data_IF_303434042904
#
_entry.id   IF_303434042904
#
_cell.length_a   1.000
_cell.length_b   1.000
_cell.length_c   1.000
_cell.angle_alpha   90.00
_cell.angle_beta   90.00
_cell.angle_gamma   90.00
#
_symmetry.space_group_name_H-M   'P 1'
#
loop_
_entity.id
_entity.type
_entity.pdbx_description
1 polymer ?
#
# COMPACT_ATOMS: atom_id res chain seq x y z
N UNK A 1 11.78 -8.66 -25.33
CA UNK A 1 11.01 -7.66 -25.27
C UNK A 1 9.75 -7.86 -23.72
N UNK A 2 10.29 -9.01 -23.43
CA UNK A 2 8.75 -9.16 -22.44
C UNK A 2 9.51 -8.05 -21.03
N UNK A 3 11.00 -8.41 -20.64
CA UNK A 3 11.05 -7.44 -19.25
C UNK A 3 11.28 -6.25 -19.51
N UNK A 4 11.66 -5.63 -20.58
CA UNK A 4 11.75 -4.36 -20.82
C UNK A 4 10.27 -3.57 -20.45
N UNK A 5 9.28 -3.85 -20.75
CA UNK A 5 7.75 -3.37 -20.83
C UNK A 5 7.66 -3.32 -18.95
N UNK A 6 7.57 -4.43 -18.39
CA UNK A 6 7.83 -4.29 -16.82
C UNK A 6 8.30 -3.40 -16.37
N UNK A 7 9.20 -2.58 -16.43
CA UNK A 7 10.43 -1.80 -15.85
C UNK A 7 9.96 -0.93 -16.55
N UNK A 8 8.85 -0.25 -17.52
CA UNK A 8 9.10 1.08 -18.38
C UNK A 8 8.13 1.86 -17.48
N UNK A 9 8.54 3.41 -17.43
CA UNK A 9 7.66 4.17 -16.39
C UNK A 9 6.10 4.27 -17.43
N UNK A 10 5.24 4.39 -16.00
CA UNK A 10 3.84 4.81 -16.66
C UNK A 10 3.90 6.47 -17.44
N UNK A 11 3.74 6.28 -18.41
CA UNK A 11 4.37 7.92 -19.12
C UNK A 11 2.80 9.19 -19.16
N UNK A 12 1.68 8.34 -18.67
CA UNK A 12 0.89 9.33 -18.35
C UNK A 12 0.91 10.59 -17.63
N UNK A 13 1.96 10.72 -16.66
CA UNK A 13 2.32 11.40 -16.05
C UNK A 13 3.46 12.54 -16.36
N UNK A 14 3.79 11.93 -17.78
CA UNK A 14 4.83 12.63 -18.36
C UNK A 14 4.36 13.96 -18.44
N UNK A 15 3.21 14.27 -19.22
CA UNK A 15 3.07 15.88 -18.67
C UNK A 15 2.97 16.86 -17.86
N UNK A 16 3.10 16.39 -16.34
CA UNK A 16 3.10 16.87 -15.32
C UNK A 16 4.29 16.96 -14.46
N UNK A 17 5.24 16.26 -14.86
CA UNK A 17 6.51 16.24 -14.53
C UNK A 17 7.67 16.47 -15.67
N UNK A 18 7.62 16.57 -16.99
CA UNK A 18 9.02 16.83 -17.60
C UNK A 18 8.48 18.32 -18.58
N UNK A 19 9.31 19.19 -18.42
CA UNK A 19 9.12 20.08 -20.04
C UNK A 19 8.96 19.33 -21.28
N UNK A 20 8.41 19.80 -22.10
CA UNK A 20 8.29 19.42 -23.67
C UNK A 20 9.70 19.66 -24.52
N UNK A 21 10.66 20.57 -23.96
CA UNK A 21 12.09 20.62 -24.68
C UNK A 21 12.44 19.10 -23.76
N UNK A 22 12.75 19.32 -22.68
CA UNK A 22 13.71 18.20 -22.13
C UNK A 22 13.29 17.04 -22.71
N UNK A 23 11.67 16.72 -22.89
CA UNK A 23 11.41 15.18 -23.64
C UNK A 23 11.92 15.41 -24.71
N UNK A 24 11.74 16.05 -25.54
CA UNK A 24 12.13 15.85 -27.07
C UNK A 24 14.09 15.44 -26.86
N UNK A 25 14.95 16.10 -26.23
CA UNK A 25 15.91 15.56 -25.76
C UNK A 25 16.40 14.77 -25.44
N UNK A 26 15.72 14.05 -24.75
CA UNK A 26 15.49 12.71 -23.77
C UNK A 26 15.16 11.37 -25.09
N UNK A 27 13.78 11.87 -26.27
CA UNK A 27 13.72 11.05 -26.89
C UNK A 27 14.68 10.87 -28.12
N UNK A 28 15.34 11.81 -28.27
CA UNK A 28 16.09 12.03 -28.97
C UNK A 28 17.71 11.11 -28.91
N UNK A 29 18.47 11.44 -27.62
CA UNK A 29 19.31 10.68 -26.85
C UNK A 29 19.41 10.27 -25.88
N UNK A 30 18.38 9.83 -25.06
CA UNK A 30 18.41 9.24 -23.81
C UNK A 30 20.35 8.68 -22.60
N UNK A 31 20.98 7.85 -23.57
CA UNK A 31 22.25 7.43 -22.74
C UNK A 31 22.73 8.98 -23.07
N UNK A 32 22.50 10.06 -23.89
CA UNK A 32 23.38 11.32 -23.58
C UNK A 32 22.95 12.12 -22.22
N UNK A 33 21.38 12.03 -21.81
CA UNK A 33 21.12 12.71 -20.63
C UNK A 33 21.08 11.80 -19.48
N UNK A 34 20.74 10.41 -19.52
CA UNK A 34 21.17 9.38 -18.10
C UNK A 34 22.08 8.39 -19.20
N UNK A 35 23.24 8.30 -18.54
CA UNK A 35 24.67 7.02 -18.38
C UNK A 35 23.79 6.19 -18.29
N UNK A 36 23.97 4.70 -19.01
CA UNK A 36 23.44 3.58 -18.63
C UNK A 36 21.87 3.51 -17.83
N UNK A 37 21.00 4.45 -18.52
CA UNK A 37 19.86 3.97 -19.13
C UNK A 37 19.11 3.24 -19.91
N UNK A 38 18.32 2.23 -19.58
CA UNK A 38 17.76 0.81 -20.51
C UNK A 38 17.17 1.21 -21.83
N UNK A 39 16.77 2.89 -21.74
CA UNK A 39 16.11 3.19 -22.79
C UNK A 39 16.91 3.14 -23.67
N UNK A 40 16.74 2.65 -24.97
CA UNK A 40 17.69 2.60 -26.25
C UNK A 40 17.55 4.03 -26.93
N UNK A 41 18.37 4.27 -27.73
CA UNK A 41 18.84 5.90 -28.61
C UNK A 41 17.81 4.78 -30.09
N UNK A 42 16.45 5.35 -30.13
CA UNK A 42 15.35 5.22 -31.15
C UNK A 42 16.21 6.09 -32.44
N UNK A 43 15.86 5.33 -33.64
CA UNK A 43 16.03 5.86 -34.64
C UNK A 43 15.00 7.46 -35.03
N UNK A 44 14.92 8.10 -34.29
CA UNK A 44 14.00 9.16 -34.39
C UNK A 44 14.46 10.55 -34.82
N UNK A 45 14.38 11.35 -35.81
CA UNK A 45 14.54 13.07 -36.04
C UNK A 45 13.66 13.51 -35.34
N UNK A 46 14.30 14.66 -35.59
CA UNK A 46 13.74 16.12 -34.70
C UNK A 46 12.35 16.32 -34.74
N UNK A 47 11.67 15.94 -36.11
CA UNK A 47 10.56 16.61 -35.99
C UNK A 47 9.64 15.13 -35.74
N UNK A 48 10.01 13.61 -35.87
CA UNK A 48 9.44 12.77 -35.36
C UNK A 48 9.43 12.94 -33.51
N UNK A 49 10.74 13.24 -32.98
CA UNK A 49 10.66 13.60 -31.31
C UNK A 49 9.69 14.73 -30.95
N UNK A 50 9.52 15.22 -31.61
CA UNK A 50 8.34 16.79 -31.20
C UNK A 50 7.34 16.16 -31.36
N UNK A 51 6.86 15.60 -32.06
CA UNK A 51 5.80 15.03 -32.59
C UNK A 51 5.23 13.99 -31.33
N UNK A 52 6.32 13.06 -31.20
CA UNK A 52 5.80 11.97 -29.39
C UNK A 52 5.69 12.83 -28.46
N UNK A 53 6.79 13.90 -28.19
CA UNK A 53 6.49 14.83 -27.28
C UNK A 53 5.13 15.60 -26.78
N UNK A 54 4.90 16.29 -27.95
CA UNK A 54 3.32 16.77 -27.73
C UNK A 54 2.26 15.49 -27.55
N UNK A 55 2.46 14.65 -28.39
CA UNK A 55 1.23 13.51 -28.32
C UNK A 55 1.34 13.17 -26.98
N UNK A 56 2.40 12.65 -26.24
CA UNK A 56 2.71 12.69 -24.66
C UNK A 56 1.86 13.72 -23.74
N UNK A 57 2.22 14.89 -23.59
CA UNK A 57 1.94 16.21 -23.31
C UNK A 57 0.67 16.79 -23.76
N UNK A 58 -0.27 16.47 -24.60
CA UNK A 58 -1.19 17.13 -25.53
C UNK A 58 -2.33 16.57 -25.36
N UNK A 59 -1.78 15.10 -25.85
CA UNK A 59 -3.51 14.24 -26.34
C UNK A 59 -4.07 14.24 -25.24
N UNK A 60 -5.64 14.13 -25.27
CA UNK A 60 -6.62 13.76 -24.01
C UNK A 60 -6.46 12.02 -23.26
N UNK A 61 -5.70 12.22 -22.32
CA UNK A 61 -5.82 10.58 -21.72
C UNK A 61 -7.57 10.41 -21.56
N UNK A 62 -7.66 9.46 -21.58
CA UNK A 62 -8.73 8.50 -21.10
C UNK A 62 -9.04 8.61 -19.82
N UNK A 63 -10.16 8.60 -18.83
CA UNK A 63 -9.92 8.51 -17.12
C UNK A 63 -9.73 7.18 -17.16
N UNK A 64 -8.33 6.83 -15.91
CA UNK A 64 -8.76 5.99 -15.11
C UNK A 64 -9.56 5.03 -14.98
N UNK A 65 -10.04 3.66 -15.26
CA UNK A 65 -10.59 2.65 -15.02
C UNK A 65 -10.70 3.11 -13.49
N UNK A 66 -12.19 3.45 -13.18
CA UNK A 66 -12.83 3.69 -12.01
C UNK A 66 -11.88 2.43 -10.70
N UNK A 67 -11.57 2.49 -9.56
CA UNK A 67 -11.27 1.58 -8.61
C UNK A 67 -12.20 0.69 -8.52
N UNK A 68 -11.78 -0.53 -8.47
CA UNK A 68 -12.53 -1.27 -7.96
C UNK A 68 -12.83 -1.60 -6.80
N UNK A 69 -14.34 -1.41 -6.32
CA UNK A 69 -14.96 -1.27 -4.74
C UNK A 69 -14.10 -2.54 -4.20
N UNK A 70 -13.62 -2.70 -3.01
CA UNK A 70 -12.74 -4.16 -2.41
C UNK A 70 -14.30 -4.18 -1.45
N UNK A 71 -14.74 -5.45 -1.27
CA UNK A 71 -15.81 -5.50 -0.78
C UNK A 71 -15.54 -6.26 0.58
N UNK A 72 -15.57 -6.02 2.03
CA UNK A 72 -15.61 -6.71 3.14
C UNK A 72 -16.86 -8.14 3.36
N UNK A 73 -15.74 -9.17 2.82
CA UNK A 73 -16.95 -10.26 3.22
C UNK A 73 -18.18 -10.36 4.56
N UNK A 74 -19.21 -10.56 4.72
CA UNK A 74 -19.67 -11.53 5.74
C UNK A 74 -19.20 -11.43 6.88
N UNK A 75 -19.78 -11.62 7.98
CA UNK A 75 -19.38 -12.15 9.38
C UNK A 75 -19.53 -13.92 9.34
N UNK A 76 -18.36 -14.25 9.55
CA UNK A 76 -18.60 -15.98 10.03
C UNK A 76 -19.62 -16.33 11.27
N UNK A 77 -20.51 -17.44 11.08
CA UNK A 77 -21.36 -18.05 11.54
C UNK A 77 -21.11 -18.91 12.77
N UNK A 78 -19.79 -19.22 12.04
CA UNK A 78 -19.02 -19.83 12.99
C UNK A 78 -18.27 -19.60 14.30
N UNK A 79 -17.75 -19.80 15.12
CA UNK A 79 -17.11 -19.09 16.41
C UNK A 79 -15.36 -19.31 15.64
N UNK A 80 -14.95 -17.66 15.09
CA UNK A 80 -13.45 -17.72 15.18
C UNK A 80 -12.54 -17.54 16.61
N UNK A 81 -11.61 -17.97 16.76
CA UNK A 81 -10.42 -18.04 18.09
C UNK A 81 -9.37 -16.90 17.99
N UNK A 82 -8.73 -16.36 19.04
CA UNK A 82 -7.42 -15.80 18.89
C UNK A 82 -6.33 -16.50 18.35
N UNK A 83 -6.61 -18.02 18.49
CA UNK A 83 -5.28 -18.72 18.03
C UNK A 83 -5.51 -18.66 16.09
N UNK A 84 -6.66 -19.08 15.35
CA UNK A 84 -6.92 -18.27 14.27
C UNK A 84 -6.52 -17.35 13.54
N UNK A 85 -6.98 -16.12 14.45
CA UNK A 85 -6.36 -14.67 13.80
C UNK A 85 -4.83 -14.75 14.15
N UNK A 86 -4.19 -14.94 15.20
CA UNK A 86 -2.95 -15.29 15.75
C UNK A 86 -2.18 -15.43 14.55
N UNK A 87 -2.63 -17.06 14.19
CA UNK A 87 -1.52 -17.58 12.51
C UNK A 87 -1.89 -16.39 11.84
N UNK A 88 -2.71 -15.72 11.53
CA UNK A 88 -3.14 -14.92 10.03
C UNK A 88 -1.71 -13.52 10.70
N UNK A 89 -1.81 -12.92 11.53
CA UNK A 89 -1.15 -11.81 12.17
C UNK A 89 0.40 -12.34 12.05
N UNK A 90 0.74 -13.40 12.30
CA UNK A 90 2.08 -14.08 12.56
C UNK A 90 2.45 -14.00 11.06
N UNK A 91 2.10 -14.07 9.64
CA UNK A 91 2.47 -14.14 8.75
C UNK A 91 3.67 -13.21 8.59
N UNK A 92 2.86 -11.68 8.75
CA UNK A 92 3.79 -10.83 7.96
C UNK A 92 3.54 -9.48 8.81
N UNK A 93 2.48 -9.28 9.83
CA UNK A 93 2.67 -8.09 10.76
C UNK A 93 2.85 -8.07 11.73
N UNK A 94 3.86 -9.35 12.56
CA UNK A 94 4.64 -9.03 13.62
C UNK A 94 6.05 -8.87 13.36
N UNK A 95 6.50 -9.03 12.21
CA UNK A 95 7.64 -7.80 12.01
C UNK A 95 8.06 -6.72 11.82
N UNK A 96 6.93 -5.77 11.82
CA UNK A 96 6.72 -4.30 11.82
C UNK A 96 5.72 -4.11 13.02
N UNK A 97 5.06 -5.11 13.85
CA UNK A 97 4.25 -4.85 15.12
C UNK A 97 4.48 -5.82 16.40
N UNK A 98 5.40 -5.90 16.55
CA UNK A 98 5.59 -6.48 17.61
C UNK A 98 6.21 -5.85 18.91
N UNK A 99 5.68 -6.54 19.93
CA UNK A 99 6.67 -5.97 21.42
C UNK A 99 8.02 -5.67 20.50
N UNK A 100 8.71 -4.53 21.76
CA UNK A 100 10.26 -4.54 21.60
C UNK A 100 10.75 -5.12 22.33
N UNK A 101 10.47 -5.68 23.41
CA UNK A 101 10.91 -6.19 24.71
C UNK A 101 11.12 -7.44 24.04
N UNK A 102 10.01 -8.25 23.07
CA UNK A 102 10.41 -10.01 22.60
C UNK A 102 11.42 -9.41 21.32
N UNK A 103 11.65 -8.26 20.69
CA UNK A 103 12.06 -8.28 19.58
C UNK A 103 13.57 -7.47 19.84
N UNK A 104 14.54 -7.92 20.89
CA UNK A 104 15.86 -7.01 21.28
C UNK A 104 15.53 -5.85 20.68
N UNK A 105 14.73 -5.12 21.56
CA UNK A 105 14.37 -3.55 21.71
C UNK A 105 13.69 -2.71 20.40
N UNK A 106 13.69 -3.92 19.47
CA UNK A 106 12.89 -3.27 17.99
C UNK A 106 12.00 -3.39 17.65
N UNK A 107 10.70 -2.99 18.20
CA UNK A 107 9.28 -3.78 17.84
C UNK A 107 8.82 -3.59 16.07
N UNK A 108 10.15 -2.99 15.63
CA UNK A 108 9.93 -2.64 13.98
C UNK A 108 9.11 -1.27 13.68
N UNK A 109 8.77 -0.49 12.67
CA UNK A 109 8.21 0.15 12.10
C UNK A 109 7.15 0.90 12.37
N UNK A 110 5.98 -0.23 12.85
CA UNK A 110 4.57 -0.18 13.28
C UNK A 110 4.47 -0.27 14.83
N UNK A 111 5.56 -0.59 15.60
CA UNK A 111 5.77 -0.14 16.63
C UNK A 111 6.35 1.04 17.47
N UNK A 112 7.89 0.37 17.48
CA UNK A 112 9.12 1.54 17.83
C UNK A 112 9.27 2.60 16.93
N UNK A 113 8.71 2.51 15.46
CA UNK A 113 9.00 3.62 14.43
C UNK A 113 10.41 3.57 13.65
N UNK A 114 10.80 4.78 13.02
CA UNK A 114 12.39 4.45 12.18
C UNK A 114 11.32 4.29 10.85
N UNK A 115 12.63 4.12 9.92
CA UNK A 115 12.39 4.41 8.34
C UNK A 115 11.51 5.32 7.90
N UNK A 116 11.65 6.42 8.57
CA UNK A 116 10.54 7.56 8.57
C UNK A 116 9.36 7.41 9.07
N UNK A 117 8.89 6.33 9.54
CA UNK A 117 7.71 6.43 10.53
C UNK A 117 7.81 6.62 11.79
N UNK A 118 6.30 7.64 12.10
CA UNK A 118 6.31 7.28 13.78
C UNK A 118 6.00 6.35 13.97
N UNK A 119 6.40 6.09 16.01
CA UNK A 119 6.12 4.93 16.26
C UNK A 119 4.72 5.07 16.56
N UNK A 120 4.05 3.88 16.48
CA UNK A 120 2.18 3.65 16.83
C UNK A 120 2.16 2.94 17.99
N UNK A 121 3.34 2.41 18.51
CA UNK A 121 3.18 1.08 19.56
C UNK A 121 2.22 0.24 19.74
N UNK A 122 1.60 -0.28 18.27
CA UNK A 122 0.77 -1.51 18.13
C UNK A 122 1.69 -2.91 18.17
N UNK A 123 1.23 -3.69 19.05
CA UNK A 123 1.40 -5.19 19.26
C UNK A 123 0.76 -5.60 18.54
N UNK A 124 1.40 -6.45 17.53
CA UNK A 124 0.45 -7.66 16.44
C UNK A 124 0.61 -9.42 17.40
N UNK A 125 1.98 -9.04 17.92
CA UNK A 125 2.34 -10.63 18.30
C UNK A 125 1.36 -11.08 19.93
N UNK A 126 0.62 -10.64 20.24
CA UNK A 126 -0.12 -10.91 21.42
C UNK A 126 -1.50 -10.37 21.36
N UNK A 127 -2.10 -11.15 22.12
CA UNK A 127 -3.87 -10.86 22.20
C UNK A 127 -3.97 -9.51 23.10
N UNK A 128 -2.92 -9.47 24.14
CA UNK A 128 -2.96 -8.05 24.98
C UNK A 128 -2.29 -7.22 24.60
N UNK A 129 -1.06 -7.55 23.46
CA UNK A 129 -1.26 -6.53 22.49
C UNK A 129 -1.46 -5.77 21.57
N UNK A 130 -2.50 -6.44 21.06
CA UNK A 130 -3.30 -6.00 19.70
C UNK A 130 -4.64 -4.99 20.71
N UNK A 131 -4.97 -6.08 21.92
CA UNK A 131 -5.95 -5.19 22.72
C UNK A 131 -5.76 -3.58 24.00
N UNK A 132 -4.39 -3.84 23.51
CA UNK A 132 -4.21 -2.54 24.02
C UNK A 132 -3.85 -1.37 22.68
N UNK A 133 -4.70 -1.54 21.25
CA UNK A 133 -4.31 -0.67 20.34
C UNK A 133 -3.58 0.26 19.83
N UNK A 134 -3.50 1.34 19.66
CA UNK A 134 -2.27 2.17 18.85
C UNK A 134 -2.30 3.27 19.21
N UNK A 135 -1.48 4.29 19.15
CA UNK A 135 -0.87 5.65 19.78
C UNK A 135 -1.44 6.79 17.85
N UNK A 136 -2.18 6.98 18.19
CA UNK A 136 -2.58 8.10 16.82
C UNK A 136 -1.37 9.57 17.18
N UNK A 137 -1.25 10.40 16.33
CA UNK A 137 -0.65 11.81 16.36
C UNK A 137 -1.02 12.51 17.56
N UNK A 138 -1.65 12.71 18.22
CA UNK A 138 -1.95 13.48 18.87
C UNK A 138 -1.25 12.94 20.74
N UNK A 139 -1.03 11.26 20.50
CA UNK A 139 0.11 10.64 20.83
C UNK A 139 -1.30 10.06 21.71
N UNK A 140 -2.18 9.92 22.19
CA UNK A 140 -3.31 9.19 22.37
C UNK A 140 -3.95 7.84 22.19
N UNK A 141 -3.76 6.59 22.84
CA UNK A 141 -3.81 5.49 22.65
C UNK A 141 -5.29 4.97 22.62
N UNK A 142 -5.26 4.65 21.23
CA UNK A 142 -6.46 4.29 20.53
C UNK A 142 -7.08 3.06 20.25
N UNK A 143 -8.47 1.85 20.55
CA UNK A 143 -8.30 0.64 19.99
C UNK A 143 -8.33 0.52 18.68
N UNK A 144 -7.70 -0.20 18.14
CA UNK A 144 -7.46 -0.67 16.58
C UNK A 144 -9.17 -1.85 16.41
N UNK A 145 -9.51 -2.07 17.28
CA UNK A 145 -10.92 -1.98 17.32
C UNK A 145 -12.01 -1.49 16.78
N UNK A 146 -11.95 -0.15 17.29
CA UNK A 146 -13.01 1.16 17.35
C UNK A 146 -13.17 0.82 16.62
N UNK A 147 -14.79 1.13 15.52
CA UNK A 147 -15.03 1.60 14.39
C UNK A 147 -15.33 2.55 13.64
N UNK A 148 -14.65 2.87 12.26
CA UNK A 148 -14.79 3.73 11.05
C UNK A 148 -16.18 4.77 11.49
N UNK A 149 -16.79 5.04 10.89
CA UNK A 149 -17.81 5.84 10.66
C UNK A 149 -19.05 5.13 9.80
N UNK A 150 -18.49 4.05 8.64
CA UNK A 150 -18.97 3.05 8.08
C UNK A 150 -19.41 1.78 9.12
N UNK A 151 -19.02 1.71 10.18
CA UNK A 151 -18.99 0.57 10.69
C UNK A 151 -17.62 -0.23 10.53
N UNK A 152 -16.76 -0.34 9.96
CA UNK A 152 -15.44 -1.05 9.59
C UNK A 152 -14.85 -0.90 10.68
N UNK A 153 -14.38 -1.81 11.33
CA UNK A 153 -13.03 -1.82 12.50
C UNK A 153 -11.75 -1.19 11.98
N UNK A 154 -11.16 -0.67 12.45
CA UNK A 154 -9.75 0.45 11.96
C UNK A 154 -8.89 -0.41 11.68
N UNK A 155 -8.38 -1.56 11.99
CA UNK A 155 -7.70 -3.05 11.99
C UNK A 155 -8.22 -3.50 10.46
N UNK A 156 -9.18 -3.81 10.30
CA UNK A 156 -9.60 -4.00 8.97
C UNK A 156 -9.70 -3.21 7.72
N UNK A 157 -9.95 -1.69 7.96
CA UNK A 157 -10.21 -0.80 7.27
C UNK A 157 -8.95 -0.79 6.64
N UNK A 158 -7.37 -0.97 7.45
CA UNK A 158 -5.87 -1.08 7.08
C UNK A 158 -6.11 -1.72 6.30
N UNK A 159 -6.61 -3.26 6.54
CA UNK A 159 -6.15 -4.14 5.11
C UNK A 159 -6.87 -4.14 4.40
N UNK A 160 -8.40 -3.69 4.29
CA UNK A 160 -9.02 -3.48 2.67
C UNK A 160 -8.46 -2.05 2.04
N UNK A 161 -7.78 -1.13 2.57
CA UNK A 161 -7.17 -0.07 2.13
C UNK A 161 -6.02 -0.61 1.34
N UNK A 162 -5.43 -2.14 1.68
CA UNK A 162 -4.26 -2.32 0.72
C UNK A 162 -5.09 -2.73 -0.73
N UNK A 163 -5.73 -3.72 -0.09
CA UNK A 163 -6.75 -3.85 -1.64
C UNK A 163 -7.12 -2.87 -2.78
N UNK A 164 -7.48 -1.70 -1.89
CA UNK A 164 -7.96 -0.44 -2.88
C UNK A 164 -6.71 -0.25 -3.32
N UNK A 165 -5.65 0.23 -2.87
CA UNK A 165 -4.39 0.71 -3.15
C UNK A 165 -3.90 -0.56 -4.71
N UNK A 166 -4.21 -1.88 -4.25
CA UNK A 166 -3.42 -2.59 -5.55
C UNK A 166 -4.47 -2.05 -6.86
N UNK A 167 -5.71 -1.93 -6.60
CA UNK A 167 -6.80 -1.76 -7.52
C UNK A 167 -6.70 -0.24 -7.90
N UNK A 168 -5.75 0.48 -7.60
CA UNK A 168 -5.23 1.79 -7.81
C UNK A 168 -6.49 3.07 -7.87
N UNK A 169 -6.66 2.89 -6.46
CA UNK A 169 -7.13 3.68 -5.30
C UNK A 169 -6.47 3.96 -4.43
N UNK A 170 -6.54 5.88 -3.91
CA UNK A 170 -5.54 6.26 -2.96
C UNK A 170 -6.79 6.64 -2.03
N UNK A 171 -6.61 5.58 -1.07
CA UNK A 171 -7.63 5.56 0.14
C UNK A 171 -6.48 6.35 1.08
N UNK A 172 -7.56 7.12 1.57
CA UNK A 172 -7.00 8.05 2.83
C UNK A 172 -6.44 7.76 3.79
N UNK A 173 -6.60 6.17 4.02
CA UNK A 173 -6.18 4.99 5.03
C UNK A 173 -4.73 4.52 4.22
N UNK A 174 -3.82 4.92 5.13
CA UNK A 174 -2.82 3.81 4.19
C UNK A 174 -3.21 2.38 4.59
N UNK A 175 -2.48 1.80 3.24
CA UNK A 175 -2.55 -0.05 3.51
C UNK A 175 -1.82 -0.82 3.94
N UNK A 176 -2.54 -1.72 4.63
CA UNK A 176 -1.54 -3.03 5.13
C UNK A 176 -1.88 -3.94 4.79
N UNK A 177 -0.28 -5.14 4.55
CA UNK A 177 0.95 -4.77 5.06
C UNK A 177 1.57 -3.68 3.88
N UNK A 178 1.80 -3.16 4.72
CA UNK A 178 2.31 -1.56 3.70
C UNK A 178 3.70 -2.41 2.40
N UNK A 179 2.90 -1.78 1.17
CA UNK A 179 3.81 -2.02 -0.12
C UNK A 179 3.74 -3.57 0.21
N UNK A 180 3.22 -4.26 0.47
CA UNK A 180 3.01 -5.62 0.09
C UNK A 180 2.24 -6.49 -0.69
N UNK A 181 1.71 -7.50 -0.76
CA UNK A 181 0.54 -8.44 -1.34
C UNK A 181 -0.35 -8.51 -0.22
N UNK A 182 -1.82 -7.92 -0.65
CA UNK A 182 -3.12 -7.65 0.00
C UNK A 182 -2.86 -8.80 1.09
N UNK A 183 -3.49 -8.94 2.34
CA UNK A 183 -4.02 -9.97 2.54
C UNK A 183 -5.17 -10.73 1.95
N UNK A 184 -5.29 -11.75 2.17
CA UNK A 184 -6.92 -12.37 1.69
C UNK A 184 -8.29 -12.00 2.00
N UNK A 185 -9.10 -11.79 1.67
CA UNK A 185 -10.20 -11.55 1.82
C UNK A 185 -11.02 -12.20 2.90
N UNK A 186 -10.50 -13.92 3.37
CA UNK A 186 -10.78 -14.68 3.91
C UNK A 186 -10.09 -14.51 5.18
N UNK A 187 -9.08 -14.03 5.07
CA UNK A 187 -7.90 -14.07 6.14
C UNK A 187 -8.77 -13.00 6.75
N UNK A 188 -8.90 -11.45 6.45
CA UNK A 188 -9.23 -10.33 6.66
C UNK A 188 -10.64 -10.89 7.57
N UNK A 189 -11.52 -11.77 7.08
CA UNK A 189 -12.98 -12.04 6.95
C UNK A 189 -12.69 -12.81 8.57
N UNK A 190 -11.91 -13.74 8.77
CA UNK A 190 -11.73 -14.06 9.99
C UNK A 190 -11.27 -13.34 11.25
N UNK A 191 -10.60 -12.43 10.90
CA UNK A 191 -10.20 -11.46 11.91
C UNK A 191 -11.40 -10.28 12.37
N UNK A 192 -12.63 -10.14 11.25
CA UNK A 192 -13.05 -9.25 11.24
C UNK A 192 -14.03 -9.60 12.02
N UNK A 193 -14.69 -11.24 11.92
CA UNK A 193 -15.51 -12.15 12.08
C UNK A 193 -14.92 -12.29 14.00
N UNK A 194 -13.78 -12.02 14.46
CA UNK A 194 -13.45 -12.55 15.71
C UNK A 194 -13.80 -11.11 16.51
N UNK A 195 -13.21 -9.96 15.83
CA UNK A 195 -13.90 -8.73 16.57
C UNK A 195 -15.31 -8.46 16.49
N UNK A 196 -16.22 -8.94 15.52
CA UNK A 196 -17.79 -9.10 15.90
C UNK A 196 -18.06 -9.81 16.67
N UNK A 197 -17.86 -11.25 16.76
CA UNK A 197 -18.05 -11.73 18.05
C UNK A 197 -17.50 -11.90 19.46
N UNK A 198 -16.94 -10.55 19.94
CA UNK A 198 -16.31 -9.81 20.84
C UNK A 198 -15.55 -10.76 21.20
N UNK A 199 -14.21 -11.19 20.50
CA UNK A 199 -12.73 -11.16 20.73
C UNK A 199 -12.49 -12.56 21.46
N UNK A 200 -13.19 -13.44 20.99
CA UNK A 200 -12.92 -14.50 21.91
C UNK A 200 -12.08 -15.36 21.88
N UNK A 201 -11.25 -15.68 22.86
CA UNK A 201 -9.91 -16.12 23.10
C UNK A 201 -10.16 -17.87 22.73
#
# INVERSE_FOLDING_TARGET
>A
MQRGLAQAPDLRFTRERMRPTALVAWLLDPPRHKPGTPMPKIPLDEADARALAAYLTDVPLEPLPAPKPVRRLPILERRVTWAEVEAELQKTCWHCHSDPDYARGDGGPGNSGGYGFTPRRLDLASYIGISSGSVGDDGQRRSVFAPLPDGTPRIVAHMLARHAEVEGAAPELRGMPLGLTPVPLADIQLVDTWIAQGRPQ
#
